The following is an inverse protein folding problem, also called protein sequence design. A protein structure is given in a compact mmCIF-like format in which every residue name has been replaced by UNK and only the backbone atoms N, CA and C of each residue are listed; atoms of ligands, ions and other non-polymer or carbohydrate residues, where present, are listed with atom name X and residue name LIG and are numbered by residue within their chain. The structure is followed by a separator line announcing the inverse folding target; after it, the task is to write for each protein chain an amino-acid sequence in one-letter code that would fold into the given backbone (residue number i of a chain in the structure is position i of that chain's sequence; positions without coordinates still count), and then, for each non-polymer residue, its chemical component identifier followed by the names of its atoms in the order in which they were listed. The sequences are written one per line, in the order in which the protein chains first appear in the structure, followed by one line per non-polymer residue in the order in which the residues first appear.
data_IF_710807256647
#
_entry.id   IF_710807256647
#
_cell.length_a   1.000
_cell.length_b   1.000
_cell.length_c   1.000
_cell.angle_alpha   90.00
_cell.angle_beta   90.00
_cell.angle_gamma   90.00
#
_symmetry.space_group_name_H-M   'P 1'
#
loop_
_entity.id
_entity.type
_entity.pdbx_description
1 polymer ?
#
# COMPACT_ATOMS: atom_id res chain seq x y z
N UNK A 1 4.10 3.97 32.24
CA UNK A 1 4.53 3.20 31.62
C UNK A 1 5.40 4.07 30.90
N UNK A 2 6.68 3.71 30.35
CA UNK A 2 7.61 4.48 29.45
C UNK A 2 7.01 4.56 28.17
N UNK A 3 6.92 5.45 27.55
CA UNK A 3 6.19 5.53 26.01
C UNK A 3 7.06 5.29 25.24
N UNK A 4 6.73 4.03 23.90
CA UNK A 4 7.75 3.59 22.94
C UNK A 4 7.68 4.04 22.00
N UNK A 5 8.81 4.54 21.13
CA UNK A 5 8.78 5.13 19.75
C UNK A 5 9.82 4.31 18.79
N UNK A 6 9.10 4.37 17.46
CA UNK A 6 9.29 3.62 16.53
C UNK A 6 10.21 4.42 15.00
N UNK A 7 11.33 4.83 14.45
CA UNK A 7 11.59 5.31 13.88
C UNK A 7 11.61 4.06 12.01
N UNK A 8 11.34 5.05 11.25
CA UNK A 8 11.41 4.14 10.38
C UNK A 8 12.03 3.71 9.26
N UNK A 9 12.53 2.93 9.27
CA UNK A 9 13.59 2.11 8.78
C UNK A 9 13.97 2.03 7.09
N UNK A 10 13.23 2.68 6.72
CA UNK A 10 13.53 3.05 4.87
C UNK A 10 14.02 3.95 5.12
N UNK A 11 14.59 4.81 5.72
CA UNK A 11 15.65 5.82 5.73
C UNK A 11 17.25 5.45 6.06
N UNK A 12 17.36 4.20 6.45
CA UNK A 12 18.72 3.74 7.02
C UNK A 12 19.53 3.47 5.48
N UNK A 13 18.82 3.21 4.57
CA UNK A 13 19.82 2.82 3.05
C UNK A 13 19.71 3.84 2.36
N UNK A 14 18.40 4.63 2.05
CA UNK A 14 18.24 5.59 1.10
C UNK A 14 17.56 7.21 1.45
N UNK A 15 17.78 8.30 0.95
CA UNK A 15 16.84 9.31 1.82
C UNK A 15 16.11 9.75 0.51
N UNK A 16 14.74 9.00 0.34
CA UNK A 16 13.45 9.14 -0.12
C UNK A 16 12.98 10.08 -0.04
N UNK A 17 13.03 11.38 0.70
CA UNK A 17 12.71 12.61 0.86
C UNK A 17 12.18 13.60 0.38
N UNK A 18 11.29 13.99 -0.12
CA UNK A 18 11.39 15.52 -1.06
C UNK A 18 11.68 16.79 -0.19
N UNK A 19 11.53 17.38 -0.82
CA UNK A 19 11.79 18.76 -0.41
C UNK A 19 10.54 19.78 -0.04
N UNK A 20 9.37 18.45 -0.72
CA UNK A 20 7.74 19.70 -0.41
C UNK A 20 7.36 19.61 0.95
N UNK A 21 7.00 20.26 1.30
CA UNK A 21 6.50 20.97 3.02
C UNK A 21 5.33 19.38 3.13
N UNK A 22 5.47 18.93 4.28
CA UNK A 22 4.15 18.00 4.31
C UNK A 22 2.80 18.36 4.94
N UNK A 23 1.63 18.15 4.74
CA UNK A 23 0.56 18.71 4.92
C UNK A 23 0.67 18.81 6.91
N UNK A 24 1.32 18.15 7.56
CA UNK A 24 1.15 17.88 8.91
C UNK A 24 2.29 17.76 9.52
N UNK A 25 2.74 18.49 10.58
CA UNK A 25 4.61 18.97 11.18
C UNK A 25 4.80 17.11 11.87
N UNK A 26 5.89 16.95 11.63
CA UNK A 26 6.30 15.57 11.95
C UNK A 26 5.92 14.94 10.71
N UNK A 27 5.62 15.02 9.79
CA UNK A 27 5.29 14.31 9.00
C UNK A 27 6.61 14.16 7.16
N UNK A 28 7.03 13.47 6.82
CA UNK A 28 7.74 14.15 5.72
C UNK A 28 7.42 13.36 4.06
N UNK A 29 7.46 14.22 3.28
CA UNK A 29 7.05 13.44 1.80
C UNK A 29 8.19 13.25 0.95
N UNK A 30 7.37 11.30 0.37
CA UNK A 30 8.76 10.57 0.12
C UNK A 30 8.47 10.14 -1.39
N UNK A 31 9.34 9.43 -2.11
CA UNK A 31 8.94 9.23 -3.36
C UNK A 31 9.87 8.27 -3.57
N UNK A 32 8.82 7.26 -3.78
CA UNK A 32 9.36 5.22 -4.26
C UNK A 32 9.10 4.97 -5.43
N UNK A 33 10.42 5.11 -6.19
CA UNK A 33 10.11 4.88 -7.88
C UNK A 33 10.30 3.43 -7.91
N UNK A 34 9.21 2.83 -8.57
CA UNK A 34 9.52 1.60 -9.27
C UNK A 34 9.37 1.24 -10.54
N UNK A 35 9.57 0.17 -11.04
CA UNK A 35 9.57 0.07 -12.38
C UNK A 35 8.47 -1.17 -13.03
N UNK A 36 7.95 -0.43 -14.04
CA UNK A 36 6.71 -0.98 -14.72
C UNK A 36 7.56 -2.05 -15.72
N UNK A 37 7.69 -3.20 -16.04
CA UNK A 37 7.81 -3.76 -17.43
C UNK A 37 7.25 -3.32 -18.53
N UNK A 38 8.01 -2.98 -19.73
CA UNK A 38 6.78 -3.28 -21.06
C UNK A 38 5.71 -4.13 -20.72
N UNK A 39 5.37 -4.51 -21.69
CA UNK A 39 4.16 -5.16 -22.30
C UNK A 39 4.53 -5.95 -23.67
N UNK A 40 5.46 -5.74 -24.43
CA UNK A 40 5.80 -6.14 -25.38
C UNK A 40 6.94 -7.24 -25.35
N UNK A 41 6.75 -8.24 -25.38
CA UNK A 41 8.11 -9.06 -25.55
C UNK A 41 8.24 -9.72 -27.08
N UNK A 42 8.63 -8.85 -27.56
CA UNK A 42 8.94 -8.95 -28.71
C UNK A 42 10.69 -8.88 -28.76
N UNK A 43 11.25 -9.65 -29.34
CA UNK A 43 13.08 -9.93 -29.16
C UNK A 43 12.89 -9.12 -30.57
N UNK A 44 13.78 -7.87 -30.43
CA UNK A 44 14.24 -6.95 -31.63
C UNK A 44 15.75 -7.09 -31.67
N UNK A 45 16.39 -6.96 -32.72
CA UNK A 45 17.91 -6.41 -32.70
C UNK A 45 17.82 -5.21 -33.47
N UNK A 46 18.85 -4.70 -33.18
CA UNK A 46 19.22 -3.05 -34.09
C UNK A 46 20.18 -3.42 -35.33
N UNK A 47 20.59 -2.36 -35.82
CA UNK A 47 20.90 -2.82 -37.23
C UNK A 47 22.58 -3.10 -36.54
N UNK A 48 23.31 -3.90 -36.51
CA UNK A 48 24.43 -3.90 -35.42
C UNK A 48 23.91 -5.59 -34.77
N UNK A 49 22.96 -6.02 -34.46
CA UNK A 49 22.59 -7.69 -34.30
C UNK A 49 22.97 -7.40 -32.48
N UNK A 50 22.43 -6.58 -31.91
CA UNK A 50 22.44 -6.55 -31.04
C UNK A 50 21.27 -6.07 -30.22
N UNK A 51 20.83 -6.63 -29.01
CA UNK A 51 19.45 -6.77 -28.81
C UNK A 51 19.19 -5.93 -28.18
N UNK A 52 18.01 -5.33 -28.94
CA UNK A 52 17.16 -4.49 -28.58
C UNK A 52 16.40 -4.37 -27.59
N UNK A 53 16.39 -3.84 -25.89
CA UNK A 53 15.72 -4.37 -24.99
C UNK A 53 14.86 -2.88 -24.35
N UNK A 54 13.50 -3.19 -24.57
CA UNK A 54 12.88 -2.09 -24.21
C UNK A 54 12.70 -1.37 -22.79
N UNK A 55 13.39 -0.61 -22.33
CA UNK A 55 13.65 0.07 -21.18
C UNK A 55 12.12 -0.02 -20.12
N UNK A 56 12.28 -0.72 -19.10
CA UNK A 56 10.95 -0.38 -18.36
C UNK A 56 10.78 1.17 -18.02
N UNK A 57 9.46 1.34 -17.98
CA UNK A 57 9.33 2.99 -17.44
C UNK A 57 9.33 2.77 -15.73
N UNK A 58 9.16 3.99 -15.61
CA UNK A 58 9.82 4.26 -14.22
C UNK A 58 8.58 5.20 -14.06
N UNK A 59 7.82 5.08 -12.61
CA UNK A 59 7.03 5.59 -12.21
C UNK A 59 7.29 5.92 -10.90
N UNK A 60 6.38 6.45 -10.10
CA UNK A 60 6.63 6.97 -8.45
C UNK A 60 5.75 7.00 -7.69
N UNK A 61 5.58 6.26 -6.65
CA UNK A 61 4.42 6.57 -5.79
C UNK A 61 4.61 7.61 -4.75
N UNK A 62 3.80 8.63 -4.72
CA UNK A 62 4.14 9.80 -3.73
C UNK A 62 3.62 9.49 -2.31
N UNK A 63 4.36 9.60 -1.09
CA UNK A 63 3.03 9.07 0.02
C UNK A 63 3.93 10.72 1.35
N UNK A 64 2.50 10.43 1.32
CA UNK A 64 3.12 11.42 3.11
C UNK A 64 2.85 10.60 4.20
N UNK A 65 4.13 10.38 5.22
CA UNK A 65 3.74 9.49 6.46
C UNK A 65 4.88 10.40 7.31
N UNK A 66 4.85 9.69 8.67
CA UNK A 66 5.34 9.71 9.54
C UNK A 66 6.80 9.31 9.72
N UNK A 67 8.27 10.08 10.06
CA UNK A 67 9.17 9.32 10.09
C UNK A 67 9.50 8.74 11.40
N UNK A 68 8.89 9.18 12.46
CA UNK A 68 8.70 8.86 14.30
C UNK A 68 7.30 8.40 14.58
N UNK A 69 7.08 7.61 15.23
CA UNK A 69 5.44 7.50 15.65
C UNK A 69 5.82 6.58 17.27
N UNK A 70 5.00 6.54 17.94
CA UNK A 70 4.61 5.41 18.73
C UNK A 70 4.42 4.50 18.57
N UNK A 71 4.04 3.77 19.02
CA UNK A 71 3.96 2.37 18.90
C UNK A 71 2.08 1.88 18.18
N UNK A 72 1.52 2.41 18.99
CA UNK A 72 0.15 2.63 18.42
C UNK A 72 0.00 3.32 17.46
N UNK A 73 0.90 3.90 16.82
CA UNK A 73 0.60 4.88 15.36
C UNK A 73 1.14 4.49 14.50
N UNK A 74 1.88 2.89 14.61
CA UNK A 74 2.64 2.47 13.27
C UNK A 74 2.37 2.17 11.65
N UNK A 75 1.19 2.77 11.38
CA UNK A 75 0.58 2.36 10.96
C UNK A 75 0.76 4.04 10.11
N UNK A 76 1.26 4.76 10.54
CA UNK A 76 1.30 6.33 9.86
C UNK A 76 2.88 5.93 9.36
N UNK A 77 3.43 5.18 9.43
CA UNK A 77 4.88 5.14 8.64
C UNK A 77 4.74 3.94 7.54
N UNK A 78 5.93 4.07 6.66
CA UNK A 78 6.07 3.18 5.58
C UNK A 78 6.64 1.88 5.99
N UNK A 79 6.14 0.77 5.83
CA UNK A 79 6.87 -0.62 5.87
C UNK A 79 7.54 -1.20 5.04
N UNK A 80 8.44 -1.66 4.70
CA UNK A 80 9.81 -2.24 3.73
C UNK A 80 8.67 -3.46 2.87
N UNK A 81 7.64 -3.98 3.55
CA UNK A 81 6.73 -5.44 3.12
C UNK A 81 5.86 -5.23 2.32
N UNK A 82 5.49 -3.36 2.17
CA UNK A 82 4.51 -3.13 1.58
C UNK A 82 5.07 -2.85 -0.13
N UNK A 83 6.34 -2.65 -0.07
CA UNK A 83 7.37 -2.80 -1.11
C UNK A 83 7.55 -4.43 -2.08
N UNK A 84 7.95 -5.17 -1.41
CA UNK A 84 7.45 -6.92 -1.68
C UNK A 84 6.24 -7.28 -1.98
N UNK A 85 4.87 -7.00 -1.30
CA UNK A 85 3.78 -7.08 -1.94
C UNK A 85 3.52 -6.43 -2.92
N UNK A 86 3.87 -4.82 -3.02
CA UNK A 86 3.91 -4.17 -4.46
C UNK A 86 4.50 -4.51 -5.53
N UNK A 87 5.68 -5.17 -5.91
CA UNK A 87 6.50 -5.65 -6.84
C UNK A 87 5.26 -6.76 -6.78
N UNK A 88 5.64 -7.81 -5.63
CA UNK A 88 3.63 -9.05 -6.63
C UNK A 88 2.31 -8.43 -7.24
N UNK A 89 1.92 -7.43 -6.51
CA UNK A 89 0.83 -7.35 -7.20
C UNK A 89 1.06 -6.21 -8.82
N UNK A 90 2.30 -5.55 -8.83
CA UNK A 90 2.47 -5.30 -10.26
C UNK A 90 2.75 -6.95 -11.17
N UNK A 91 3.08 -8.01 -10.65
CA UNK A 91 3.82 -8.76 -11.14
C UNK A 91 1.88 -9.74 -12.07
N UNK A 92 1.50 -9.49 -10.66
CA UNK A 92 -0.43 -10.20 -11.00
C UNK A 92 -1.00 -9.23 -12.25
N UNK A 93 -0.80 -7.79 -11.66
CA UNK A 93 -1.69 -7.10 -12.56
C UNK A 93 -1.00 -6.99 -14.07
N UNK A 94 0.31 -6.88 -14.26
CA UNK A 94 0.84 -7.51 -16.03
C UNK A 94 0.47 -8.81 -16.49
N UNK A 95 -0.06 -9.54 -15.87
CA UNK A 95 -0.60 -10.77 -16.30
C UNK A 95 -2.40 -10.84 -15.97
N UNK A 96 -2.87 -9.84 -15.85
CA UNK A 96 -3.75 -9.46 -15.92
C UNK A 96 -4.97 -10.75 -14.91
N UNK A 97 -4.38 -10.96 -14.03
CA UNK A 97 -4.98 -11.77 -12.85
C UNK A 97 -5.75 -11.06 -11.65
N UNK A 98 -5.59 -9.76 -11.90
CA UNK A 98 -5.78 -8.59 -10.70
C UNK A 98 -7.64 -7.71 -11.60
N UNK A 99 -7.14 -8.31 -13.03
CA UNK A 99 -8.40 -7.63 -14.08
C UNK A 99 -9.32 -7.58 -13.73
N UNK A 100 -10.44 -6.66 -13.55
CA UNK A 100 -11.73 -6.84 -13.04
C UNK A 100 -12.24 -7.51 -12.05
N UNK A 101 -10.90 -7.82 -11.12
CA UNK A 101 -11.29 -7.84 -9.56
C UNK A 101 -11.12 -6.42 -8.52
N UNK A 102 -11.98 -7.48 -7.49
CA UNK A 102 -12.77 -6.17 -5.83
C UNK A 102 -11.17 -6.39 -5.28
N UNK A 103 -10.47 -5.90 -4.67
CA UNK A 103 -9.37 -5.73 -4.07
C UNK A 103 -9.82 -5.59 -2.83
N UNK A 104 -10.03 -5.98 -1.45
CA UNK A 104 -9.65 -5.64 -0.25
C UNK A 104 -8.40 -5.64 0.25
N UNK A 105 -7.86 -4.52 1.22
CA UNK A 105 -6.37 -4.32 1.46
C UNK A 105 -6.83 -3.97 3.40
N UNK A 106 -6.40 -5.16 3.94
CA UNK A 106 -6.52 -5.06 5.46
C UNK A 106 -5.08 -4.70 6.29
N UNK A 107 -5.59 -3.54 7.13
CA UNK A 107 -4.22 -2.71 7.87
C UNK A 107 -3.53 -2.20 6.66
N UNK A 108 -3.91 -0.88 6.29
CA UNK A 108 -3.41 -0.90 4.53
C UNK A 108 -2.42 0.29 5.16
N UNK A 109 -2.01 0.69 6.02
CA UNK A 109 -1.47 1.84 6.74
C UNK A 109 -1.40 3.39 5.74
N UNK A 110 0.23 3.45 5.15
CA UNK A 110 0.09 4.58 4.46
C UNK A 110 -0.83 4.40 2.95
N UNK A 111 -0.82 3.19 2.38
CA UNK A 111 -2.04 2.85 1.43
C UNK A 111 -1.11 2.32 0.13
N UNK A 112 0.13 2.41 0.05
CA UNK A 112 1.36 2.16 -1.09
C UNK A 112 0.67 1.21 -1.74
N UNK A 113 0.26 -0.02 -1.45
CA UNK A 113 -0.14 -1.44 -1.81
C UNK A 113 -1.66 -1.41 -2.03
N UNK A 114 -2.17 -0.74 -1.49
CA UNK A 114 -3.83 -0.34 -2.15
C UNK A 114 -3.32 0.85 -3.57
N UNK A 115 -2.72 1.57 -3.57
CA UNK A 115 -2.25 2.31 -4.86
C UNK A 115 -1.87 1.55 -6.00
N UNK A 116 -0.59 0.52 -5.87
CA UNK A 116 -0.02 -0.61 -6.96
C UNK A 116 -1.67 -1.28 -7.08
N UNK A 117 -1.80 -1.64 -6.25
CA UNK A 117 -3.43 -2.80 -7.03
C UNK A 117 -4.50 -2.17 -7.66
N UNK A 118 -4.76 -0.64 -7.08
CA UNK A 118 -5.67 0.17 -8.13
C UNK A 118 -5.13 0.62 -9.39
N UNK A 119 -3.50 0.23 -9.92
CA UNK A 119 -3.76 0.39 -11.17
C UNK A 119 -4.05 -0.27 -12.14
N UNK A 120 -4.28 -1.86 -11.62
CA UNK A 120 -5.01 -3.35 -12.65
C UNK A 120 -5.92 -3.73 -12.01
N UNK A 121 -6.89 -3.69 -10.56
CA UNK A 121 -8.01 -3.95 -10.01
C UNK A 121 -9.15 -3.01 -10.79
N UNK A 122 -10.43 -3.67 -10.82
CA UNK A 122 -11.08 -3.06 -10.93
C UNK A 122 -11.90 -2.04 -9.64
N UNK A 123 -11.85 -2.39 -8.65
CA UNK A 123 -12.11 -1.69 -7.47
C UNK A 123 -11.25 -2.27 -6.44
N UNK A 124 -10.44 -1.17 -5.56
CA UNK A 124 -9.50 -1.21 -4.25
C UNK A 124 -10.38 -0.75 -3.09
N UNK A 125 -10.61 -1.69 -2.03
CA UNK A 125 -11.27 -0.72 -0.83
C UNK A 125 -10.28 -0.88 0.06
N UNK A 126 -9.20 -0.02 0.01
CA UNK A 126 -8.19 0.19 1.59
C UNK A 126 -8.59 0.58 3.21
N UNK A 127 -8.33 -0.59 3.46
CA UNK A 127 -9.25 -0.19 5.49
C UNK A 127 -7.66 -0.54 6.17
N UNK A 128 -8.09 0.43 7.17
CA UNK A 128 -7.73 0.50 8.34
C UNK A 128 -8.28 0.77 9.65
N UNK A 129 -7.47 0.68 11.16
CA UNK A 129 -8.02 1.38 12.11
C UNK A 129 -8.59 2.81 12.14
N UNK A 130 -9.43 3.38 12.49
CA UNK A 130 -9.47 4.68 12.41
C UNK A 130 -8.79 5.58 13.83
N UNK A 131 -7.77 5.55 13.79
CA UNK A 131 -6.98 5.90 14.70
C UNK A 131 -5.55 6.77 14.57
N UNK A 132 -5.39 7.74 14.93
CA UNK A 132 -4.43 8.52 14.24
C UNK A 132 -4.51 9.48 13.46
N UNK A 133 -5.89 9.70 13.12
CA UNK A 133 -5.70 10.40 11.56
C UNK A 133 -5.34 9.25 10.13
N UNK A 134 -4.93 8.14 10.77
CA UNK A 134 -4.70 7.12 9.30
C UNK A 134 -5.61 7.24 7.93
N UNK A 135 -7.09 7.16 8.05
CA UNK A 135 -7.71 7.21 7.45
C UNK A 135 -7.73 9.01 5.93
N UNK A 136 -7.07 9.70 6.94
CA UNK A 136 -7.31 11.02 6.34
C UNK A 136 -6.27 10.98 5.54
N UNK A 137 -4.72 10.72 6.37
CA UNK A 137 -3.61 10.22 6.00
C UNK A 137 -3.73 9.59 4.39
N UNK A 138 -4.50 8.28 4.55
CA UNK A 138 -4.32 7.52 3.32
C UNK A 138 -5.03 8.26 1.79
N UNK A 139 -6.22 9.24 2.20
CA UNK A 139 -7.08 9.69 1.55
C UNK A 139 -6.31 11.18 0.86
N UNK A 140 -5.02 11.76 1.45
CA UNK A 140 -4.42 12.26 1.43
C UNK A 140 -3.22 11.86 0.04
N UNK A 141 -2.70 10.62 0.55
CA UNK A 141 -1.97 9.95 -0.27
C UNK A 141 -2.49 9.16 -1.61
N UNK A 142 -3.92 9.06 -2.28
CA UNK A 142 -3.90 8.69 -2.60
C UNK A 142 -4.43 9.50 -4.25
N UNK A 143 -4.73 11.05 -3.11
CA UNK A 143 -4.90 12.49 -3.76
C UNK A 143 -3.47 12.64 -4.40
N UNK A 144 -2.37 12.28 -4.13
CA UNK A 144 -0.99 12.19 -4.48
C UNK A 144 -0.91 11.31 -5.74
N UNK A 145 -1.39 10.30 -5.61
CA UNK A 145 -1.05 9.33 -6.46
C UNK A 145 -2.62 9.14 -7.51
N UNK A 146 -3.28 10.22 -7.54
CA UNK A 146 -4.20 9.93 -8.57
C UNK A 146 -4.12 9.36 -9.75
N UNK A 147 -3.15 10.20 -10.58
CA UNK A 147 -2.37 9.88 -11.52
C UNK A 147 -2.32 8.17 -11.69
N UNK A 148 -2.25 7.18 -10.90
CA UNK A 148 -2.03 6.04 -10.52
C UNK A 148 -3.28 5.19 -10.47
N UNK A 149 -4.10 5.69 -9.68
CA UNK A 149 -5.11 5.06 -9.58
C UNK A 149 -6.11 4.97 -10.56
N UNK A 150 -6.50 2.98 -11.18
CA UNK A 150 -7.01 3.69 -12.43
C UNK A 150 -8.53 2.91 -11.72
N UNK A 151 -8.61 2.40 -11.16
CA UNK A 151 -9.90 1.19 -10.11
C UNK A 151 -11.17 2.67 -9.98
N UNK A 152 -11.88 2.14 -9.19
CA UNK A 152 -12.83 2.81 -7.93
C UNK A 152 -11.59 2.74 -6.75
N UNK A 153 -11.37 3.33 -5.93
CA UNK A 153 -11.33 3.36 -5.09
C UNK A 153 -11.44 4.51 -3.56
N UNK A 154 -11.72 3.28 -2.59
CA UNK A 154 -12.71 3.57 -1.67
C UNK A 154 -11.62 3.39 -0.09
N UNK A 155 -11.43 4.13 0.59
CA UNK A 155 -11.19 4.14 1.81
C UNK A 155 -11.96 4.12 3.15
N UNK A 156 -11.87 3.09 3.63
CA UNK A 156 -13.05 2.35 5.11
C UNK A 156 -12.41 1.91 6.17
N UNK A 157 -13.01 2.17 7.56
CA UNK A 157 -12.32 2.10 8.84
C UNK A 157 -12.93 0.45 8.68
N UNK A 158 -11.82 0.05 9.32
CA UNK A 158 -11.79 -1.78 10.03
C UNK A 158 -11.14 -1.86 11.08
N UNK A 159 -12.10 -2.49 12.36
CA UNK A 159 -11.35 -2.40 13.42
C UNK A 159 -11.86 -4.23 13.85
N UNK A 160 -10.51 -4.87 14.06
CA UNK A 160 -10.94 -6.18 13.92
C UNK A 160 -11.22 -6.30 15.32
N UNK A 161 -11.46 -5.71 16.12
CA UNK A 161 -11.54 -6.03 17.86
C UNK A 161 -13.32 -6.23 18.01
N UNK A 162 -14.04 -5.38 16.90
CA UNK A 162 -15.52 -4.94 16.70
C UNK A 162 -16.18 -6.31 16.54
N UNK A 163 -17.07 -6.75 17.00
CA UNK A 163 -17.59 -7.72 17.11
C UNK A 163 -18.79 -7.39 15.71
N UNK A 164 -19.01 -6.39 15.48
CA UNK A 164 -20.36 -5.69 14.56
C UNK A 164 -19.90 -5.13 13.21
N UNK A 165 -19.75 -5.07 12.54
CA UNK A 165 -19.49 -4.05 11.50
C UNK A 165 -20.43 -3.69 10.67
N UNK A 166 -20.25 -2.61 10.02
CA UNK A 166 -21.31 -1.66 9.39
C UNK A 166 -22.00 -2.63 7.80
N UNK A 167 -22.88 -2.19 7.30
CA UNK A 167 -23.45 -3.13 6.59
C UNK A 167 -22.87 -2.83 5.45
N UNK A 168 -22.02 -1.88 5.18
CA UNK A 168 -21.13 -1.04 4.07
C UNK A 168 -19.89 -2.35 4.12
N UNK A 169 -19.34 -2.29 5.04
CA UNK A 169 -18.09 -2.87 5.12
C UNK A 169 -18.59 -4.75 5.09
N UNK A 170 -19.39 -5.00 5.42
CA UNK A 170 -20.37 -6.52 5.44
C UNK A 170 -20.40 -6.76 3.37
N UNK A 171 -21.00 -5.87 3.08
CA UNK A 171 -21.14 -5.52 1.65
C UNK A 171 -19.63 -6.44 0.96
N UNK A 172 -18.74 -5.01 0.98
CA UNK A 172 -17.50 -5.05 0.93
C UNK A 172 -16.92 -6.57 0.79
N UNK A 173 -17.00 -7.47 1.73
CA UNK A 173 -16.26 -8.20 2.31
C UNK A 173 -17.41 -9.32 1.58
N UNK A 174 -17.99 -9.32 1.38
CA UNK A 174 -18.96 -10.45 0.64
C UNK A 174 -18.42 -10.55 -0.62
N UNK A 175 -17.94 -9.34 -1.54
CA UNK A 175 -18.21 -9.17 -2.58
C UNK A 175 -16.75 -9.04 -3.24
N UNK A 176 -15.69 -9.15 -2.05
CA UNK A 176 -13.91 -8.88 -2.38
C UNK A 176 -13.37 -10.76 -3.11
N UNK A 177 -12.80 -10.31 -4.32
CA UNK A 177 -12.50 -11.57 -5.02
C UNK A 177 -10.87 -11.97 -3.87
N UNK A 178 -10.49 -10.53 -3.92
CA UNK A 178 -8.84 -11.23 -3.51
C UNK A 178 -8.67 -10.04 -1.90
N UNK A 179 -8.00 -10.59 -0.97
CA UNK A 179 -7.64 -9.85 0.23
C UNK A 179 -6.32 -9.40 0.12
N UNK A 180 -5.33 -8.64 0.72
CA UNK A 180 -4.20 -8.24 0.87
C UNK A 180 -3.92 -7.44 2.14
N UNK A 181 -2.64 -7.76 2.57
CA UNK A 181 -2.13 -6.98 3.60
C UNK A 181 -0.75 -7.31 3.36
N UNK A 182 -0.22 -6.41 4.54
CA UNK A 182 1.55 -5.99 4.56
C UNK A 182 1.36 -5.77 5.84
N UNK A 183 2.51 -6.56 6.10
CA UNK A 183 3.32 -6.06 7.62
C UNK A 183 2.47 -6.05 8.77
N UNK A 184 1.25 -6.49 8.91
CA UNK A 184 -0.19 -6.72 9.61
C UNK A 184 0.28 -8.01 10.26
N UNK A 185 1.51 -9.08 10.66
CA UNK A 185 0.97 -9.67 11.10
C UNK A 185 1.94 -9.46 12.96
N UNK A 186 1.93 -8.27 13.38
CA UNK A 186 2.29 -8.05 14.40
C UNK A 186 1.34 -7.88 15.55
N UNK A 187 -0.19 -7.97 15.27
CA UNK A 187 -1.17 -7.74 16.13
C UNK A 187 -1.79 -9.02 16.38
N UNK A 188 -1.54 -9.90 15.36
CA UNK A 188 -2.50 -11.31 15.07
C UNK A 188 -1.64 -12.27 16.38
N UNK A 189 -0.65 -12.04 16.63
CA UNK A 189 0.69 -12.68 17.57
C UNK A 189 -0.06 -12.52 19.05
N UNK A 190 -0.42 -11.15 19.44
CA UNK A 190 -0.75 -10.60 20.97
C UNK A 190 -2.56 -10.77 21.18
N UNK A 191 -3.32 -11.31 20.27
CA UNK A 191 -4.85 -11.49 20.53
C UNK A 191 -4.58 -12.82 20.67
N UNK A 192 -4.05 -13.59 19.67
CA UNK A 192 -4.14 -15.15 19.58
C UNK A 192 -4.37 -15.36 20.97
N UNK A 193 -3.39 -14.95 21.87
CA UNK A 193 -2.64 -15.47 23.30
C UNK A 193 -3.94 -15.67 24.25
N UNK A 194 -4.86 -15.14 23.89
CA UNK A 194 -6.62 -14.92 24.05
C UNK A 194 -7.98 -15.68 23.33
N UNK A 195 -7.39 -15.97 22.19
CA UNK A 195 -8.75 -16.19 21.30
C UNK A 195 -8.09 -18.03 20.80
N UNK A 196 -8.24 -18.88 21.97
CA UNK A 196 -8.17 -20.11 21.68
C UNK A 196 -8.10 -20.78 20.53
N UNK A 197 -7.25 -21.81 19.69
CA UNK A 197 -7.04 -22.54 18.48
C UNK A 197 -8.42 -23.51 18.81
N UNK A 198 -9.60 -23.63 18.11
CA UNK A 198 -10.15 -24.98 17.74
C UNK A 198 -10.97 -25.15 16.36
#
# INVERSE_FOLDING_TARGET
MPEYTVTSEIYEEYDYQTKITPSKEGNVISEFPFLLPSSNSSVRYDDDEDLDVERPKKEVIRIEHSSKTKISLVGLQVWRGAFLLGDWLIHLGLKGELAGKNVLELGAGTGVTSFVAAMYAKKVVCTDIDLGGILDLIKLNARYNKKLIKSEFKVMPLDFTETTWSSQLTNVIRDVDIIICADGAYLFFTSMYHATIL
#
